data_IF_419047464529
#
_entry.id   IF_419047464529
#
_cell.length_a   1.000
_cell.length_b   1.000
_cell.length_c   1.000
_cell.angle_alpha   90.00
_cell.angle_beta   90.00
_cell.angle_gamma   90.00
#
_symmetry.space_group_name_H-M   'P 1'
#
loop_
_entity.id
_entity.type
_entity.pdbx_description
1 polymer ?
#
# COMPACT_ATOMS: atom_id res chain seq x y z
N UNK A 1 9.69 6.40 -10.99
CA UNK A 1 10.47 5.96 -10.51
C UNK A 1 10.74 6.31 -8.62
N UNK A 2 10.61 5.88 -7.77
CA UNK A 2 10.76 6.12 -6.61
C UNK A 2 12.13 6.56 -6.52
N UNK A 3 12.86 7.67 -5.62
CA UNK A 3 14.16 8.38 -5.52
C UNK A 3 14.79 7.85 -4.62
N UNK A 4 14.41 6.81 -4.73
CA UNK A 4 15.32 5.16 -3.25
C UNK A 4 17.01 5.87 -3.35
N UNK A 5 17.32 6.36 -4.50
CA UNK A 5 19.13 6.45 -4.92
C UNK A 5 19.97 7.34 -3.65
N UNK A 6 19.42 8.00 -2.70
CA UNK A 6 19.79 8.33 -1.26
C UNK A 6 20.04 7.70 -0.09
N UNK A 7 19.22 6.65 -0.72
CA UNK A 7 19.12 5.37 0.64
C UNK A 7 20.53 4.75 0.72
N UNK A 8 20.40 3.96 1.96
CA UNK A 8 21.60 2.92 1.78
C UNK A 8 21.57 1.76 0.71
N UNK A 9 22.33 1.50 0.72
CA UNK A 9 22.84 0.39 -0.20
C UNK A 9 21.54 -1.05 0.00
N UNK A 10 22.06 -1.45 1.26
CA UNK A 10 20.95 -2.60 1.57
C UNK A 10 19.77 -2.52 2.01
N UNK A 11 19.03 -0.79 2.27
CA UNK A 11 17.74 -0.65 1.79
C UNK A 11 17.67 -0.35 0.48
N UNK A 12 18.23 -0.13 -0.57
CA UNK A 12 17.94 0.02 -1.82
C UNK A 12 17.57 -1.63 -2.55
N UNK A 13 18.61 -2.41 -2.06
CA UNK A 13 18.60 -4.04 -2.53
C UNK A 13 17.19 -4.14 -1.57
N UNK A 14 16.83 -4.54 -0.56
CA UNK A 14 15.82 -4.58 -0.01
C UNK A 14 14.58 -3.96 -0.81
N UNK A 15 14.13 -2.68 -1.25
CA UNK A 15 13.02 -2.24 -1.74
C UNK A 15 12.80 -3.11 -3.43
N UNK A 16 14.20 -3.25 -4.06
CA UNK A 16 14.66 -3.82 -5.72
C UNK A 16 13.65 -5.36 -5.41
N UNK A 17 14.24 -5.85 -4.16
CA UNK A 17 14.25 -7.78 -4.53
C UNK A 17 12.80 -7.95 -3.91
N UNK A 18 11.96 -7.10 -3.18
CA UNK A 18 11.18 -7.43 -2.09
C UNK A 18 9.70 -6.79 -2.30
N UNK A 19 9.92 -5.44 -3.10
CA UNK A 19 8.90 -4.63 -3.36
C UNK A 19 8.95 -4.31 -5.04
N UNK A 20 9.75 -4.05 -5.52
CA UNK A 20 9.76 -3.91 -7.00
C UNK A 20 9.83 -5.33 -7.66
N UNK A 21 10.22 -6.29 -7.51
CA UNK A 21 10.31 -7.87 -7.97
C UNK A 21 9.04 -8.31 -7.83
N UNK A 22 8.54 -8.29 -6.50
CA UNK A 22 7.28 -8.71 -7.01
C UNK A 22 5.65 -8.15 -7.19
N UNK A 23 5.92 -6.46 -7.48
CA UNK A 23 4.75 -5.60 -8.01
C UNK A 23 4.45 -6.23 -8.93
N UNK A 24 5.16 -6.73 -10.14
CA UNK A 24 4.54 -6.89 -10.97
C UNK A 24 2.91 -8.11 -10.99
N UNK A 25 2.85 -8.99 -10.12
CA UNK A 25 2.02 -9.88 -9.78
C UNK A 25 1.27 -9.45 -8.87
N UNK A 26 1.80 -8.76 -8.22
CA UNK A 26 0.64 -7.57 -7.39
C UNK A 26 -0.16 -6.58 -8.00
N UNK A 27 0.35 -6.19 -8.96
CA UNK A 27 -0.44 -5.11 -9.88
C UNK A 27 -1.34 -6.11 -10.79
N UNK A 28 -0.87 -7.18 -11.54
CA UNK A 28 -1.79 -8.29 -12.13
C UNK A 28 -2.97 -8.98 -11.35
N UNK A 29 -2.51 -9.03 -10.14
CA UNK A 29 -4.01 -10.02 -9.16
C UNK A 29 -4.89 -8.72 -9.06
N UNK A 30 -4.38 -7.29 -8.59
CA UNK A 30 -5.04 -6.17 -8.64
C UNK A 30 -6.06 -6.04 -9.96
N UNK A 31 -5.26 -6.00 -11.08
CA UNK A 31 -5.92 -5.67 -12.26
C UNK A 31 -6.90 -6.67 -12.41
N UNK A 32 -6.82 -7.70 -12.40
CA UNK A 32 -7.57 -9.01 -12.44
C UNK A 32 -9.13 -8.70 -11.51
N UNK A 33 -8.77 -8.43 -10.23
CA UNK A 33 -9.92 -8.33 -9.34
C UNK A 33 -10.56 -6.84 -9.94
N UNK A 34 -10.15 -6.08 -10.37
CA UNK A 34 -10.82 -4.62 -10.44
C UNK A 34 -11.20 -4.90 -12.22
N UNK A 35 -11.69 -5.94 -12.77
CA UNK A 35 -12.11 -6.11 -13.88
C UNK A 35 -11.55 -5.54 -14.98
N UNK A 36 -10.13 -5.37 -15.33
CA UNK A 36 -9.14 -5.01 -16.00
C UNK A 36 -8.44 -3.39 -16.08
N UNK A 37 -8.93 -3.26 -14.96
CA UNK A 37 -8.44 -1.64 -14.54
C UNK A 37 -7.14 -1.80 -13.62
N UNK A 38 -6.06 -1.10 -14.57
CA UNK A 38 -4.77 -1.12 -13.93
C UNK A 38 -4.94 0.31 -12.64
N UNK A 39 -4.14 0.09 -11.54
CA UNK A 39 -3.96 0.97 -10.68
C UNK A 39 -2.27 1.12 -10.18
N UNK A 40 -2.04 2.39 -9.83
CA UNK A 40 -0.54 2.29 -9.68
C UNK A 40 -0.07 1.97 -7.62
N UNK A 41 0.94 1.33 -7.65
CA UNK A 41 1.07 1.68 -6.11
C UNK A 41 2.32 2.95 -6.09
N UNK A 42 1.75 3.49 -4.87
CA UNK A 42 2.83 5.12 -5.01
C UNK A 42 3.22 4.61 -3.38
N UNK A 43 4.64 5.37 -3.33
CA UNK A 43 5.46 4.51 -1.98
C UNK A 43 6.50 6.30 -2.06
N UNK A 44 6.32 6.36 -1.25
CA UNK A 44 7.64 7.86 -1.00
C UNK A 44 8.57 7.12 0.10
N UNK A 45 9.69 6.22 -0.57
CA UNK A 45 10.36 5.19 0.29
C UNK A 45 11.39 6.58 1.13
N UNK A 46 11.52 7.23 0.64
CA UNK A 46 12.69 8.11 1.00
C UNK A 46 12.08 9.21 2.75
N UNK A 47 11.13 9.41 2.40
CA UNK A 47 10.27 10.11 3.66
C UNK A 47 9.71 8.87 4.81
N UNK A 48 9.46 7.49 4.06
CA UNK A 48 9.26 6.32 4.82
C UNK A 48 10.88 5.98 6.07
N UNK A 49 11.52 6.61 5.48
CA UNK A 49 12.95 5.75 5.86
C UNK A 49 13.43 6.52 6.91
N UNK A 50 13.23 7.62 6.35
CA UNK A 50 13.60 9.27 7.18
C UNK A 50 12.86 9.19 8.85
N UNK A 51 11.19 9.10 8.55
CA UNK A 51 10.52 8.81 9.52
C UNK A 51 10.26 7.53 10.09
N UNK A 52 11.23 6.47 10.14
CA UNK A 52 11.37 5.27 10.36
C UNK A 52 12.18 4.94 11.38
N UNK A 53 12.87 6.02 12.45
CA UNK A 53 14.15 6.14 12.94
C UNK A 53 14.11 5.36 14.22
N UNK A 54 12.76 5.40 14.68
CA UNK A 54 12.02 4.55 16.20
C UNK A 54 12.19 3.12 15.63
N UNK A 55 11.98 2.48 14.40
CA UNK A 55 12.00 1.40 14.25
C UNK A 55 13.16 0.72 13.21
N UNK A 56 14.54 0.34 13.63
CA UNK A 56 15.41 0.53 12.84
C UNK A 56 15.29 -1.08 12.00
N UNK A 57 14.81 -1.85 12.53
CA UNK A 57 14.36 -3.11 11.93
C UNK A 57 13.82 -3.35 10.63
N UNK A 58 12.57 -2.59 10.71
CA UNK A 58 11.79 -2.14 9.63
C UNK A 58 12.16 -0.97 8.58
N UNK A 59 13.08 0.15 9.06
CA UNK A 59 13.91 0.65 7.95
C UNK A 59 14.65 -0.07 7.27
N UNK A 60 15.29 -1.10 7.78
CA UNK A 60 16.39 -2.10 6.92
C UNK A 60 15.31 -2.93 5.70
N UNK A 61 13.96 -3.44 6.16
CA UNK A 61 13.72 -4.09 5.32
C UNK A 61 12.71 -3.07 5.14
N UNK A 62 12.54 -2.16 4.79
CA UNK A 62 11.67 -1.91 3.92
C UNK A 62 10.74 -1.74 3.07
N UNK A 63 11.43 -2.50 1.70
CA UNK A 63 10.82 -2.95 0.46
C UNK A 63 9.84 -4.20 1.22
N UNK A 64 10.60 -4.49 1.71
CA UNK A 64 9.27 -6.10 2.32
C UNK A 64 8.53 -5.45 2.94
N UNK A 65 8.30 -4.71 4.20
CA UNK A 65 7.18 -4.21 4.84
C UNK A 65 6.41 -3.51 4.12
N UNK A 66 6.53 -2.85 3.36
CA UNK A 66 5.94 -2.07 2.34
C UNK A 66 4.83 -2.75 1.52
N UNK A 67 5.72 -4.03 0.86
CA UNK A 67 4.79 -5.21 -0.16
C UNK A 67 3.99 -6.08 1.05
N UNK A 68 3.89 -6.13 2.40
CA UNK A 68 3.06 -6.63 2.82
C UNK A 68 1.74 -5.54 3.21
N UNK A 69 1.97 -4.17 3.13
CA UNK A 69 0.37 -3.84 3.46
C UNK A 69 -0.12 -3.49 1.94
N UNK A 70 0.45 -3.74 0.93
CA UNK A 70 -0.43 -3.90 -0.51
C UNK A 70 -0.78 -5.73 -0.91
N UNK A 71 -0.11 -6.14 -0.27
CA UNK A 71 -0.16 -7.69 -0.75
C UNK A 71 -1.94 -8.01 0.42
N UNK A 72 -1.47 -7.27 1.95
CA UNK A 72 -2.75 -7.23 2.71
C UNK A 72 -4.23 -6.34 2.02
N UNK A 73 -3.76 -5.53 1.39
CA UNK A 73 -5.03 -4.71 0.36
C UNK A 73 -5.54 -5.95 -0.50
N UNK A 74 -4.61 -5.57 -1.44
CA UNK A 74 -5.25 -6.94 -2.36
C UNK A 74 -5.40 -7.82 -2.51
N UNK A 75 -5.16 -8.99 -1.23
CA UNK A 75 -6.05 -10.27 -0.59
C UNK A 75 -7.16 -9.56 -0.35
N UNK A 76 -7.30 -8.96 0.22
CA UNK A 76 -8.80 -8.11 0.51
C UNK A 76 -9.67 -8.01 -0.65
N UNK A 77 -9.13 -6.70 -1.35
CA UNK A 77 -9.84 -6.71 -2.37
C UNK A 77 -10.52 -7.94 -3.20
N UNK A 78 -9.59 -9.01 -3.65
CA UNK A 78 -9.78 -9.85 -4.33
C UNK A 78 -11.17 -10.90 -3.79
N UNK A 79 -11.44 -10.09 -2.89
CA UNK A 79 -12.58 -11.03 -2.01
C UNK A 79 -13.84 -9.82 -2.00
N UNK A 80 -13.29 -8.33 -1.57
CA UNK A 80 -14.38 -7.94 -1.56
C UNK A 80 -15.10 -7.40 -3.36
N UNK A 81 -14.31 -7.17 -4.23
CA UNK A 81 -14.33 -6.85 -5.79
C UNK A 81 -14.92 -7.62 -6.49
N UNK A 82 -15.55 -8.97 -5.85
CA UNK A 82 -16.11 -10.09 -6.12
C UNK A 82 -17.90 -9.63 -6.26
N UNK A 83 -18.22 -8.48 -5.70
CA UNK A 83 -19.53 -7.97 -5.48
C UNK A 83 -19.53 -7.02 -6.63
N UNK A 84 -20.22 -6.78 -7.53
CA UNK A 84 -20.48 -5.70 -8.33
C UNK A 84 -20.24 -4.52 -8.55
N UNK A 85 -21.78 -4.53 -7.44
CA UNK A 85 -21.57 -2.69 -6.81
C UNK A 85 -20.19 -2.18 -6.44
N UNK A 86 -19.94 -3.34 -5.57
CA UNK A 86 -18.49 -3.01 -4.63
C UNK A 86 -17.45 -2.63 -5.88
N UNK A 87 -17.30 -3.80 -7.02
CA UNK A 87 -16.59 -3.05 -7.54
C UNK A 87 -16.56 -1.51 -8.45
N UNK A 88 -17.89 -1.25 -8.92
CA UNK A 88 -18.33 -0.65 -9.22
C UNK A 88 -18.11 1.04 -8.40
N UNK A 89 -18.05 0.94 -7.20
CA UNK A 89 -18.25 1.81 -6.17
C UNK A 89 -16.63 2.15 -6.21
N UNK A 90 -15.69 1.14 -5.85
CA UNK A 90 -14.43 1.04 -5.97
C UNK A 90 -13.76 2.02 -6.99
N UNK A 91 -14.25 1.21 -8.31
CA UNK A 91 -13.71 1.83 -9.75
C UNK A 91 -13.78 3.52 -9.58
N UNK A 92 -14.87 3.76 -9.18
CA UNK A 92 -15.32 5.06 -9.52
C UNK A 92 -14.62 6.16 -8.38
N UNK A 93 -14.81 5.79 -6.72
CA UNK A 93 -13.98 6.01 -5.53
C UNK A 93 -12.62 6.18 -5.71
N UNK A 94 -11.92 5.72 -6.48
CA UNK A 94 -10.58 5.36 -6.52
C UNK A 94 -10.31 5.64 -8.27
N UNK A 95 -10.80 6.90 -8.56
CA UNK A 95 -10.47 7.31 -9.93
C UNK A 95 -9.45 7.51 -10.50
N UNK A 96 -8.34 8.20 -9.83
CA UNK A 96 -7.27 8.43 -9.85
C UNK A 96 -6.26 7.18 -9.82
N UNK A 97 -6.82 6.15 -9.81
CA UNK A 97 -5.86 4.88 -9.99
C UNK A 97 -4.79 4.84 -9.20
N UNK A 98 -4.76 5.85 -8.65
CA UNK A 98 -3.69 5.79 -7.25
C UNK A 98 -3.78 5.05 -6.10
N UNK A 99 -2.68 4.39 -5.32
CA UNK A 99 -3.12 3.90 -4.23
C UNK A 99 -1.38 4.29 -3.20
N UNK A 100 -1.63 4.98 -2.40
CA UNK A 100 -0.66 5.83 -1.73
C UNK A 100 -0.76 5.35 -0.04
N UNK A 101 0.65 4.28 -0.18
CA UNK A 101 0.90 4.01 1.80
C UNK A 101 2.23 5.34 1.98
N UNK A 102 1.37 6.03 2.86
CA UNK A 102 1.85 6.93 3.52
C UNK A 102 2.26 6.99 5.34
N UNK A 103 3.13 7.56 5.90
CA UNK A 103 2.81 8.04 7.33
C UNK A 103 2.17 9.15 7.73
N UNK A 104 0.89 9.36 8.52
CA UNK A 104 0.15 9.66 8.81
C UNK A 104 -0.33 9.11 10.53
N UNK A 105 -0.76 10.31 11.68
CA UNK A 105 -1.17 10.05 12.51
C UNK A 105 -2.16 9.41 12.63
N UNK A 106 -2.74 7.79 13.23
CA UNK A 106 -3.69 7.22 13.06
C UNK A 106 -3.98 6.93 14.27
N UNK A 107 -5.60 6.92 15.16
CA UNK A 107 -5.71 6.11 16.38
C UNK A 107 -5.47 4.50 16.41
N UNK A 108 -5.69 4.38 15.39
CA UNK A 108 -5.46 2.73 15.11
C UNK A 108 -4.20 2.21 14.67
N UNK A 109 -4.27 0.89 13.92
CA UNK A 109 -2.81 0.22 13.50
C UNK A 109 -2.70 0.90 12.20
N UNK A 110 -3.86 1.24 11.63
CA UNK A 110 -3.71 1.95 9.86
C UNK A 110 -5.14 2.62 9.57
N UNK A 111 -5.53 3.50 8.65
CA UNK A 111 -6.46 3.93 8.51
C UNK A 111 -6.84 3.67 6.77
N UNK A 112 -7.82 3.44 6.35
CA UNK A 112 -7.93 3.39 4.97
C UNK A 112 -9.03 5.17 4.50
N UNK A 113 -8.64 5.87 3.19
CA UNK A 113 -9.18 6.97 3.27
C UNK A 113 -9.27 6.88 1.37
N UNK A 114 -10.10 7.68 1.30
CA UNK A 114 -10.28 7.82 -0.29
C UNK A 114 -10.06 9.66 -0.34
N UNK A 115 -9.63 10.35 -0.66
CA UNK A 115 -9.39 11.65 -0.56
C UNK A 115 -9.11 12.39 -2.53
N UNK A 116 -9.93 13.10 -2.70
CA UNK A 116 -9.80 13.53 -3.72
C UNK A 116 -9.99 11.86 -4.93
N UNK A 117 -10.64 11.34 -4.54
CA UNK A 117 -10.42 10.10 -5.70
C UNK A 117 -9.00 9.19 -5.71
N UNK A 118 -7.92 9.70 -4.67
CA UNK A 118 -6.63 8.37 -4.12
C UNK A 118 -6.94 7.48 -2.88
N UNK A 119 -6.82 6.63 -3.16
CA UNK A 119 -6.67 5.63 -2.21
C UNK A 119 -5.77 5.71 -1.31
N UNK A 120 -5.64 5.90 0.15
CA UNK A 120 -4.50 6.40 1.31
C UNK A 120 -4.58 5.23 1.97
N UNK A 121 -3.29 4.37 2.60
CA UNK A 121 -3.27 3.56 3.27
C UNK A 121 -2.57 4.27 4.54
N UNK A 122 -3.29 4.84 5.67
CA UNK A 122 -2.21 5.62 6.67
C UNK A 122 -1.83 4.92 7.73
N UNK A 123 -0.62 4.99 7.96
CA UNK A 123 -0.39 4.09 9.22
C UNK A 123 0.61 5.42 10.05
N UNK A 124 0.87 5.28 11.46
CA UNK A 124 1.75 5.69 12.19
C UNK A 124 3.15 5.22 12.23
N UNK A 125 4.05 6.17 12.44
CA UNK A 125 5.55 4.94 12.70
C UNK A 125 5.74 4.01 13.37
N UNK A 126 5.03 4.32 15.13
CA UNK A 126 4.86 3.08 16.07
C UNK A 126 4.54 2.38 15.88
N UNK A 127 3.11 2.21 14.42
CA UNK A 127 2.27 0.91 14.12
C UNK A 127 2.49 0.48 13.01
N UNK A 128 3.92 0.82 12.02
CA UNK A 128 4.54 0.41 11.26
C UNK A 128 4.87 -1.31 10.72
N UNK A 129 4.13 -1.56 10.12
CA UNK A 129 4.47 -2.97 9.75
C UNK A 129 3.13 -3.89 10.61
N UNK A 130 2.49 -3.43 11.01
CA UNK A 130 1.50 -3.64 12.58
C UNK A 130 0.41 -4.15 11.71
N UNK A 131 -0.42 -5.53 11.54
CA UNK A 131 -1.68 -6.60 11.15
C UNK A 131 -1.65 -5.47 9.68
N UNK A 132 -0.22 -5.39 8.74
CA UNK A 132 -0.47 -4.90 7.03
C UNK A 132 -1.46 -5.71 6.49
N UNK A 133 -1.51 -7.31 7.18
CA UNK A 133 -2.50 -8.47 6.10
C UNK A 133 -4.27 -8.28 6.49
N UNK A 134 -4.11 -7.16 7.37
CA UNK A 134 -5.71 -6.38 7.71
C UNK A 134 -6.44 -5.60 6.60
N UNK A 135 -4.96 -4.97 5.85
CA UNK A 135 -5.61 -3.85 4.85
C UNK A 135 -6.43 -4.67 4.21
N UNK A 136 -7.66 -3.49 4.10
CA UNK A 136 -8.76 -3.66 2.86
C UNK A 136 -9.75 -4.28 3.97
N UNK A 137 -10.32 -4.73 4.72
CA UNK A 137 -11.20 -4.96 5.43
C UNK A 137 -12.94 -4.63 5.18
N UNK A 138 -11.89 -3.57 5.47
CA UNK A 138 -12.93 -1.93 5.86
C UNK A 138 -13.14 -1.54 4.63
N UNK A 139 -12.96 -1.74 3.48
CA UNK A 139 -12.46 -1.14 2.54
C UNK A 139 -14.31 -0.26 1.62
N UNK A 140 -15.23 -1.55 2.40
CA UNK A 140 -16.71 -1.43 1.78
C UNK A 140 -17.11 0.10 2.95
N UNK A 141 -16.66 0.30 3.88
CA UNK A 141 -17.04 1.09 4.91
C UNK A 141 -16.98 2.97 4.28
N UNK A 142 -15.97 3.06 3.36
CA UNK A 142 -15.11 3.90 2.86
C UNK A 142 -15.43 3.96 1.21
N UNK A 143 -16.18 3.12 0.46
CA UNK A 143 -17.03 3.24 -0.49
C UNK A 143 -18.35 4.32 -0.55
#
# INVERSE_FOLDING_TARGET
MSDSKSLPLATRLNIRDNYEGPKPELSERLKKAAGGVEFNFVVDFVDLYQNLEQNPDYRKRLGEVVFWYFEGLVRNLEDKLKDKMVLEAFIEAVSTRDIILELKSSESYYELAIEKSTLYIRTSPNNFGCNAGEIGRDIIDIL
#
